data_IF_468739480804
#
_entry.id   IF_468739480804
#
_cell.length_a   1.000
_cell.length_b   1.000
_cell.length_c   1.000
_cell.angle_alpha   90.00
_cell.angle_beta   90.00
_cell.angle_gamma   90.00
#
_symmetry.space_group_name_H-M   'P 1'
#
loop_
_entity.id
_entity.type
_entity.pdbx_description
1 polymer ?
#
# COMPACT_ATOMS: atom_id res chain seq x y z
N UNK A 1 -24.77 -3.23 2.20
CA UNK A 1 -23.11 -4.03 2.08
C UNK A 1 -22.77 -2.69 0.97
N UNK A 2 -21.30 -2.69 1.41
CA UNK A 2 -20.61 -1.72 0.13
C UNK A 2 -20.73 -2.19 -1.27
N UNK A 3 -20.88 -1.52 -1.86
CA UNK A 3 -20.51 -2.20 -3.65
C UNK A 3 -19.49 -1.53 -4.21
N UNK A 4 -18.96 -2.15 -4.92
CA UNK A 4 -17.61 -1.51 -5.71
C UNK A 4 -18.35 -1.46 -7.46
N UNK A 5 -18.05 -0.77 -8.31
CA UNK A 5 -17.97 -0.78 -9.73
C UNK A 5 -16.85 -1.45 -10.25
N UNK A 6 -16.33 -1.71 -10.89
CA UNK A 6 -14.98 -2.60 -11.85
C UNK A 6 -14.44 -1.79 -12.00
N UNK A 7 -14.79 -0.67 -12.15
CA UNK A 7 -13.29 0.12 -12.19
C UNK A 7 -13.20 0.73 -10.79
N UNK A 8 -14.01 1.18 -10.03
CA UNK A 8 -13.82 1.24 -8.68
C UNK A 8 -12.73 0.36 -7.91
N UNK A 9 -13.11 -0.78 -7.90
CA UNK A 9 -12.32 -2.16 -7.55
C UNK A 9 -10.52 -2.44 -7.97
N UNK A 10 -10.73 -1.85 -9.55
CA UNK A 10 -9.03 -1.58 -10.81
C UNK A 10 -8.76 -0.47 -9.46
N UNK A 11 -8.78 0.72 -9.41
CA UNK A 11 -8.76 1.75 -8.80
C UNK A 11 -7.71 1.40 -7.46
N UNK A 12 -9.27 0.74 -7.01
CA UNK A 12 -8.74 0.59 -5.09
C UNK A 12 -7.58 -0.76 -5.37
N UNK A 13 -7.23 -1.49 -6.17
CA UNK A 13 -6.32 -3.10 -6.31
C UNK A 13 -5.31 -2.25 -7.13
N UNK A 14 -5.17 -1.37 -7.91
CA UNK A 14 -3.99 -0.37 -8.36
C UNK A 14 -3.68 -1.18 -9.65
N UNK A 15 -4.59 -1.35 -10.22
CA UNK A 15 -4.41 -2.18 -11.59
C UNK A 15 -5.64 -1.98 -12.86
N UNK A 16 -5.74 -2.37 -13.89
CA UNK A 16 -6.85 -2.13 -15.07
C UNK A 16 -8.14 -2.49 -14.50
N UNK A 17 -8.90 -2.32 -15.55
CA UNK A 17 -10.57 -2.48 -15.45
C UNK A 17 -10.37 -3.85 -16.09
N UNK A 18 -9.67 -4.12 -17.14
CA UNK A 18 -9.56 -5.61 -17.79
C UNK A 18 -8.97 -6.45 -16.87
N UNK A 19 -7.67 -5.97 -15.81
CA UNK A 19 -7.79 -6.89 -15.24
C UNK A 19 -8.41 -7.74 -14.16
N UNK A 20 -9.00 -6.47 -13.62
CA UNK A 20 -10.39 -7.12 -12.54
C UNK A 20 -11.42 -8.09 -13.47
N UNK A 21 -11.53 -7.51 -14.72
CA UNK A 21 -12.79 -8.16 -15.28
C UNK A 21 -12.23 -9.68 -15.39
N UNK A 22 -10.89 -9.78 -15.99
CA UNK A 22 -10.42 -11.18 -16.30
C UNK A 22 -10.36 -11.94 -14.46
N UNK A 23 -10.03 -11.50 -13.79
CA UNK A 23 -10.49 -12.19 -12.21
C UNK A 23 -11.60 -12.53 -12.07
N UNK A 24 -12.78 -11.75 -11.82
CA UNK A 24 -14.60 -11.85 -12.21
C UNK A 24 -14.70 -13.13 -12.88
N UNK A 25 -14.44 -13.10 -14.38
CA UNK A 25 -14.70 -13.92 -15.60
C UNK A 25 -14.07 -15.33 -15.41
N UNK A 26 -12.73 -15.42 -14.59
CA UNK A 26 -11.90 -16.64 -14.18
C UNK A 26 -12.55 -17.08 -12.89
N UNK A 27 -13.51 -16.05 -11.99
CA UNK A 27 -13.95 -17.16 -10.71
C UNK A 27 -12.94 -16.24 -9.31
N UNK A 28 -11.82 -15.92 -9.78
CA UNK A 28 -11.27 -15.27 -8.87
C UNK A 28 -11.38 -14.40 -7.54
N UNK A 29 -12.18 -13.26 -8.27
CA UNK A 29 -13.11 -12.33 -7.73
C UNK A 29 -14.61 -12.24 -7.54
N UNK A 30 -15.45 -12.50 -6.70
CA UNK A 30 -16.73 -12.51 -6.92
C UNK A 30 -17.40 -11.35 -7.09
N UNK A 31 -18.53 -11.44 -8.57
CA UNK A 31 -18.90 -10.11 -8.62
C UNK A 31 -20.45 -10.34 -9.33
N UNK A 32 -21.50 -9.67 -8.59
CA UNK A 32 -22.91 -10.33 -8.84
C UNK A 32 -22.89 -8.32 -9.42
N UNK A 33 -24.51 -8.59 -10.20
CA UNK A 33 -25.34 -7.09 -10.31
C UNK A 33 -26.05 -6.44 -9.30
N UNK A 34 -25.38 -4.87 -9.67
CA UNK A 34 -25.79 -4.05 -8.64
C UNK A 34 -27.03 -3.59 -8.68
N UNK A 35 -28.07 -2.96 -8.11
CA UNK A 35 -29.48 -2.48 -8.26
C UNK A 35 -29.73 -2.22 -9.38
N UNK A 36 -28.44 -1.53 -10.32
CA UNK A 36 -28.81 -0.86 -11.33
C UNK A 36 -28.39 -2.19 -12.65
N UNK A 37 -28.19 -3.19 -12.48
CA UNK A 37 -27.97 -4.16 -13.30
C UNK A 37 -26.63 -4.42 -14.08
N UNK A 38 -25.79 -3.63 -13.32
CA UNK A 38 -23.86 -3.52 -13.54
C UNK A 38 -23.72 -4.51 -13.02
N UNK A 39 -21.95 -4.59 -13.30
CA UNK A 39 -21.44 -5.71 -12.41
C UNK A 39 -20.93 -5.08 -11.53
N UNK A 40 -20.78 -5.37 -9.82
CA UNK A 40 -20.49 -4.98 -9.12
C UNK A 40 -19.46 -5.98 -8.08
N UNK A 41 -18.72 -5.25 -7.41
CA UNK A 41 -18.17 -6.85 -6.35
C UNK A 41 -18.45 -6.09 -4.87
N UNK A 42 -19.23 -6.61 -4.31
CA UNK A 42 -18.70 -6.95 -2.39
C UNK A 42 -17.76 -6.30 -2.49
N UNK A 43 -17.87 -5.21 -1.19
CA UNK A 43 -16.45 -4.34 -0.55
C UNK A 43 -16.06 -5.42 0.35
N UNK A 44 -16.42 -6.54 1.17
CA UNK A 44 -15.97 -7.27 1.79
C UNK A 44 -14.78 -8.58 1.21
N UNK A 45 -15.70 -9.26 -0.03
CA UNK A 45 -15.12 -10.07 -1.21
C UNK A 45 -14.09 -9.56 -1.83
N UNK A 46 -13.87 -8.10 -2.14
CA UNK A 46 -12.90 -7.29 -2.60
C UNK A 46 -11.76 -6.84 -1.51
N UNK A 47 -11.49 -6.77 -0.28
CA UNK A 47 -11.12 -6.78 0.61
C UNK A 47 -10.15 -8.07 1.27
N UNK A 48 -11.01 -9.17 0.94
CA UNK A 48 -10.17 -9.71 1.48
C UNK A 48 -9.35 -10.69 0.08
N UNK A 49 -10.15 -10.61 -1.27
CA UNK A 49 -9.05 -11.09 -2.34
C UNK A 49 -7.62 -9.80 -2.64
N UNK A 50 -7.78 -8.36 -1.78
CA UNK A 50 -6.49 -7.77 -1.83
C UNK A 50 -5.38 -8.28 -1.24
N UNK A 51 -5.85 -8.60 -0.11
CA UNK A 51 -4.91 -9.12 1.24
C UNK A 51 -4.57 -10.21 0.93
N UNK A 52 -5.15 -11.15 0.20
CA UNK A 52 -4.05 -12.12 -0.76
C UNK A 52 -3.44 -12.00 -2.04
N UNK A 53 -3.51 -11.01 -2.53
CA UNK A 53 -2.82 -10.13 -3.59
C UNK A 53 -1.38 -9.47 -3.38
N UNK A 54 -1.59 -9.31 -2.11
CA UNK A 54 -0.57 -8.38 -1.41
C UNK A 54 1.27 -8.40 -0.99
N UNK A 55 1.27 -9.85 -2.18
CA UNK A 55 2.92 -10.13 -2.12
C UNK A 55 3.53 -8.71 -2.40
N UNK A 56 4.12 -8.53 -1.40
CA UNK A 56 5.11 -7.79 -1.10
C UNK A 56 6.65 -8.55 -1.48
N UNK A 57 7.57 -8.04 -1.92
CA UNK A 57 8.96 -8.15 -2.16
C UNK A 57 9.71 -8.64 -0.67
N UNK A 58 10.13 -9.94 -0.94
CA UNK A 58 10.51 -10.75 0.18
C UNK A 58 11.67 -10.22 1.10
N UNK A 59 10.84 -9.28 2.29
CA UNK A 59 12.15 -8.31 3.15
C UNK A 59 13.03 -9.13 3.54
N UNK A 60 14.40 -8.41 3.47
CA UNK A 60 15.56 -9.02 3.95
C UNK A 60 15.93 -9.37 4.82
N UNK A 61 15.44 -8.50 6.37
CA UNK A 61 15.58 -8.59 7.75
C UNK A 61 15.08 -10.08 8.19
N UNK A 62 15.97 -10.70 9.18
CA UNK A 62 15.71 -11.73 9.95
C UNK A 62 15.38 -11.41 11.46
N UNK A 63 15.30 -10.06 11.79
CA UNK A 63 14.44 -10.29 12.80
C UNK A 63 13.13 -10.10 13.49
N UNK A 64 12.72 -10.89 14.68
CA UNK A 64 11.92 -10.85 15.44
C UNK A 64 10.71 -9.31 15.83
N UNK A 65 10.14 -8.53 15.54
CA UNK A 65 9.54 -7.62 15.70
C UNK A 65 7.62 -7.30 15.45
N UNK A 66 7.29 -6.49 16.43
CA UNK A 66 6.50 -5.95 16.64
C UNK A 66 5.40 -5.25 15.86
N UNK A 67 6.21 -4.36 14.46
CA UNK A 67 5.77 -3.71 13.37
C UNK A 67 5.57 -4.07 12.62
N UNK A 68 4.13 -4.31 12.30
CA UNK A 68 3.36 -5.48 10.93
C UNK A 68 3.23 -4.70 9.45
N UNK A 69 3.30 -3.70 9.72
CA UNK A 69 3.57 -2.46 8.17
C UNK A 69 5.08 -1.97 7.76
N UNK A 70 5.32 -2.89 7.05
CA UNK A 70 6.55 -3.21 5.93
C UNK A 70 6.66 -2.38 4.88
N UNK A 71 7.21 -1.80 3.68
CA UNK A 71 7.72 -1.25 2.87
C UNK A 71 8.65 -1.12 2.10
N UNK A 72 8.60 -2.46 1.78
CA UNK A 72 10.55 -2.66 1.01
C UNK A 72 10.23 -1.52 -0.36
N UNK A 73 11.17 -0.28 -0.50
CA UNK A 73 11.33 0.48 -1.38
C UNK A 73 13.05 0.66 -1.34
N UNK A 74 13.15 2.20 -2.62
CA UNK A 74 14.18 2.41 -3.19
C UNK A 74 14.67 3.49 -2.40
N UNK A 75 15.10 4.40 -1.47
CA UNK A 75 15.91 5.70 -1.56
C UNK A 75 15.68 6.67 -2.41
N UNK A 76 15.04 7.69 -2.69
CA UNK A 76 14.68 8.15 -3.72
C UNK A 76 15.24 9.63 -3.44
N UNK A 77 15.26 10.53 -2.01
CA UNK A 77 15.78 11.65 -1.44
C UNK A 77 16.28 11.54 -0.33
N UNK A 78 17.37 12.38 -0.14
CA UNK A 78 17.66 12.37 1.67
C UNK A 78 17.81 14.20 1.74
N UNK A 79 17.32 14.78 2.41
CA UNK A 79 17.07 15.89 3.11
C UNK A 79 17.02 16.25 4.14
N UNK A 80 18.50 16.36 4.81
CA UNK A 80 19.25 16.66 6.32
C UNK A 80 19.57 18.14 6.69
N UNK A 81 18.96 18.25 8.04
CA UNK A 81 19.49 19.65 9.05
C UNK A 81 20.59 19.01 9.60
N UNK A 82 20.67 19.58 10.40
CA UNK A 82 21.92 19.52 11.76
C UNK A 82 21.28 18.58 12.69
N UNK A 83 19.98 18.09 13.18
CA UNK A 83 19.77 17.18 13.85
C UNK A 83 18.65 16.56 13.11
N UNK A 84 17.46 17.17 12.35
CA UNK A 84 16.57 16.20 11.72
C UNK A 84 17.10 15.66 10.08
N UNK A 85 16.24 14.74 9.64
CA UNK A 85 16.20 14.45 8.21
C UNK A 85 15.14 14.06 7.72
N UNK A 86 14.84 14.52 6.71
CA UNK A 86 13.68 13.83 5.98
C UNK A 86 14.19 12.63 4.44
N UNK A 87 14.00 11.71 4.63
CA UNK A 87 13.98 10.10 3.69
C UNK A 87 12.83 10.11 3.06
N UNK A 88 13.12 10.03 1.85
CA UNK A 88 12.00 9.16 0.96
C UNK A 88 12.45 7.91 0.50
N UNK A 89 11.05 6.96 0.62
CA UNK A 89 11.17 6.19 0.44
C UNK A 89 10.25 5.63 -1.11
N UNK A 90 10.27 5.19 -2.03
CA UNK A 90 9.45 4.92 -3.25
C UNK A 90 9.32 2.82 -3.03
N UNK A 91 8.08 2.65 -2.44
CA UNK A 91 8.14 1.30 -1.94
C UNK A 91 6.90 0.58 -2.78
N UNK A 92 7.06 0.12 -4.24
CA UNK A 92 5.98 -0.06 -5.34
C UNK A 92 5.31 0.81 -5.66
N UNK A 93 3.95 0.84 -5.65
CA UNK A 93 3.08 2.42 -6.05
C UNK A 93 2.99 3.39 -5.14
N UNK A 94 3.86 2.95 -3.72
CA UNK A 94 3.87 4.14 -2.84
C UNK A 94 4.83 4.64 -2.37
N UNK A 95 5.04 6.28 -2.35
CA UNK A 95 5.87 7.28 -1.88
C UNK A 95 5.76 6.80 -0.26
N UNK A 96 6.87 6.73 0.79
CA UNK A 96 6.58 6.46 1.94
C UNK A 96 7.91 7.94 2.16
N UNK A 97 7.46 8.61 3.35
CA UNK A 97 8.51 9.66 4.07
C UNK A 97 8.82 9.94 5.69
N UNK A 98 9.66 9.56 6.04
CA UNK A 98 10.18 9.33 6.73
C UNK A 98 10.90 10.33 7.91
N UNK A 99 10.28 11.06 8.86
CA UNK A 99 11.42 11.86 9.49
C UNK A 99 12.40 10.86 10.71
N UNK A 100 13.28 11.55 10.91
CA UNK A 100 14.24 10.82 11.66
C UNK A 100 15.26 11.66 12.06
N UNK A 101 16.20 11.25 12.82
CA UNK A 101 17.59 12.23 13.23
C UNK A 101 18.46 12.19 11.95
N UNK A 102 19.20 13.10 11.66
CA UNK A 102 20.59 12.88 10.60
C UNK A 102 21.52 12.01 11.27
N UNK A 103 21.60 11.70 12.36
CA UNK A 103 22.56 10.67 13.10
C UNK A 103 22.21 9.37 12.24
N UNK A 104 20.64 9.15 12.29
CA UNK A 104 20.05 8.01 12.22
C UNK A 104 20.67 7.47 10.96
N UNK A 105 20.59 8.74 10.09
CA UNK A 105 20.91 8.67 8.71
C UNK A 105 21.94 7.74 8.21
N UNK A 106 23.00 9.08 9.12
CA UNK A 106 24.67 8.49 9.26
C UNK A 106 24.83 7.00 9.33
N UNK A 107 24.26 6.64 10.55
CA UNK A 107 24.54 5.34 10.93
C UNK A 107 23.81 4.46 10.50
N UNK A 108 22.98 4.35 9.47
CA UNK A 108 22.30 3.38 8.42
C UNK A 108 23.12 3.42 7.51
N UNK A 109 23.83 4.25 6.85
CA UNK A 109 24.24 4.48 5.69
C UNK A 109 23.30 4.65 4.36
N UNK A 110 22.35 5.51 4.76
CA UNK A 110 21.54 5.76 3.94
C UNK A 110 21.97 6.80 2.86
N UNK A 111 21.55 6.58 1.36
CA UNK A 111 21.76 6.70 0.51
C UNK A 111 20.93 6.88 -0.66
N UNK A 112 20.61 8.11 -1.37
CA UNK A 112 20.26 7.56 -3.05
C UNK A 112 20.01 6.30 -3.25
N UNK A 113 19.43 5.49 -3.82
CA UNK A 113 19.43 4.84 -4.81
C UNK A 113 19.33 2.99 -3.88
N UNK A 114 19.76 3.44 -2.44
CA UNK A 114 19.50 2.26 -1.50
C UNK A 114 18.31 1.55 -1.21
N UNK A 115 18.43 0.04 -1.06
CA UNK A 115 17.59 -0.53 -0.63
C UNK A 115 17.17 -0.33 0.82
N UNK A 116 15.75 -0.02 1.19
CA UNK A 116 16.00 0.04 2.41
C UNK A 116 13.93 -0.20 2.78
N UNK A 117 13.87 -0.45 3.74
CA UNK A 117 12.35 -1.51 4.37
C UNK A 117 12.10 0.40 5.73
N UNK A 118 11.60 0.79 4.97
CA UNK A 118 10.15 1.83 5.90
C UNK A 118 8.97 1.06 7.16
N UNK A 119 9.31 1.18 8.10
CA UNK A 119 8.64 0.09 9.29
C UNK A 119 7.79 1.25 9.77
N UNK A 120 6.33 0.63 10.18
CA UNK A 120 5.65 1.80 10.84
C UNK A 120 4.72 1.00 11.43
N UNK A 121 4.39 1.41 12.63
CA UNK A 121 4.28 0.36 14.09
C UNK A 121 2.47 0.80 13.79
N UNK A 122 1.88 -0.16 13.66
CA UNK A 122 0.20 -0.25 13.09
C UNK A 122 -0.24 0.53 14.33
N UNK A 123 -0.01 1.17 15.49
CA UNK A 123 -0.63 1.81 16.17
C UNK A 123 -0.72 3.12 15.74
N UNK A 124 0.33 3.85 14.87
CA UNK A 124 0.41 4.95 13.85
C UNK A 124 -0.49 5.14 13.24
N UNK A 125 -1.17 4.51 12.49
CA UNK A 125 -1.88 4.30 10.99
C UNK A 125 -3.21 5.06 11.34
N UNK A 126 -3.64 6.14 10.77
CA UNK A 126 -5.15 6.73 11.12
C UNK A 126 -5.89 5.80 9.46
N UNK A 127 -6.87 5.71 9.80
CA UNK A 127 -8.07 5.24 8.95
C UNK A 127 -8.80 6.47 8.81
N UNK A 128 -9.05 6.54 7.33
CA UNK A 128 -10.31 7.37 6.93
C UNK A 128 -10.75 6.92 5.62
N UNK A 129 -12.26 7.20 6.09
CA UNK A 129 -13.17 6.79 4.99
C UNK A 129 -13.70 7.88 3.78
N UNK A 130 -14.34 7.81 2.59
CA UNK A 130 -14.52 9.23 1.62
C UNK A 130 -15.95 9.87 2.73
N UNK A 131 -15.76 11.38 2.76
CA UNK A 131 -16.59 12.02 2.83
C UNK A 131 -17.68 11.79 2.23
N UNK A 132 -19.22 11.97 2.91
CA UNK A 132 -20.86 11.20 2.59
C UNK A 132 -21.00 12.69 1.27
N UNK A 133 -20.69 12.80 -0.34
CA UNK A 133 -21.25 13.49 -1.40
C UNK A 133 -22.96 13.58 -0.85
N UNK A 134 -23.31 15.00 0.07
CA UNK A 134 -24.27 15.17 -0.24
C UNK A 134 -25.12 15.17 -1.54
#
# INVERSE_FOLDING_TARGET
>A
MTQYRISEAAELLGVSDDTVRRWVDGGRLAADADASGRLAVDGAALAAFAVDQASTPTDPSTVGRSARNRFVGIVTAITTDTVMAQVELQCGPHRVVSLMSSEAVRELGLEIGSLSVAVIKATNVIVETPGRML
#
